data_IF_566167166831
#
_entry.id   IF_566167166831
#
_cell.length_a   1.000
_cell.length_b   1.000
_cell.length_c   1.000
_cell.angle_alpha   90.00
_cell.angle_beta   90.00
_cell.angle_gamma   90.00
#
_symmetry.space_group_name_H-M   'P 1'
#
loop_
_entity.id
_entity.type
_entity.pdbx_description
1 polymer ?
#
# COMPACT_ATOMS: atom_id res chain seq x y z
N UNK A 1 -17.59 21.19 10.31
CA UNK A 1 -17.42 20.10 11.11
C UNK A 1 -17.09 19.04 10.70
N UNK A 2 -17.76 18.18 9.70
CA UNK A 2 -17.46 16.98 9.62
C UNK A 2 -16.45 16.43 8.56
N UNK A 3 -16.03 17.61 7.50
CA UNK A 3 -15.16 17.57 6.61
C UNK A 3 -13.23 17.75 7.29
N UNK A 4 -13.66 18.88 8.58
CA UNK A 4 -12.21 18.78 9.78
C UNK A 4 -11.88 17.26 10.20
N UNK A 5 -13.44 16.62 10.66
CA UNK A 5 -13.20 15.49 11.65
C UNK A 5 -12.13 14.45 10.69
N UNK A 6 -13.07 14.40 9.14
CA UNK A 6 -12.58 13.32 7.77
C UNK A 6 -11.09 13.79 7.84
N UNK A 7 -10.20 15.35 7.67
CA UNK A 7 -9.53 14.74 7.48
C UNK A 7 -8.03 15.00 8.56
N UNK A 8 -8.57 15.06 10.09
CA UNK A 8 -7.85 14.56 10.97
C UNK A 8 -7.74 13.22 11.22
N UNK A 9 -8.70 12.34 10.78
CA UNK A 9 -9.02 10.65 10.69
C UNK A 9 -7.83 10.09 9.48
N UNK A 10 -7.90 11.20 8.32
CA UNK A 10 -6.98 10.41 7.40
C UNK A 10 -5.36 11.14 7.41
N UNK A 11 -5.56 11.78 8.09
CA UNK A 11 -3.75 12.13 8.85
C UNK A 11 -3.50 10.86 9.53
N UNK A 12 -4.22 10.92 10.61
CA UNK A 12 -3.93 9.93 11.79
C UNK A 12 -3.76 8.52 11.60
N UNK A 13 -4.44 7.97 10.39
CA UNK A 13 -4.39 7.06 9.67
C UNK A 13 -2.95 6.99 8.62
N UNK A 14 -2.51 8.07 8.32
CA UNK A 14 -0.83 8.01 7.54
C UNK A 14 -0.25 8.01 8.50
N UNK A 15 -0.31 8.88 10.07
CA UNK A 15 0.31 8.80 11.02
C UNK A 15 0.57 7.51 11.44
N UNK A 16 -0.24 6.88 11.86
CA UNK A 16 -0.05 5.59 12.24
C UNK A 16 0.38 4.42 11.45
N UNK A 17 0.36 4.25 10.11
CA UNK A 17 0.45 3.56 8.91
C UNK A 17 2.12 3.91 8.78
N UNK A 18 2.33 5.03 8.48
CA UNK A 18 4.08 5.62 8.42
C UNK A 18 4.83 5.33 10.16
N UNK A 19 4.57 5.73 10.97
CA UNK A 19 5.05 5.16 12.42
C UNK A 19 4.94 3.70 12.45
N UNK A 20 4.40 2.83 12.13
CA UNK A 20 4.13 1.28 12.01
C UNK A 20 5.01 0.90 11.24
N UNK A 21 5.41 1.20 9.89
CA UNK A 21 6.23 1.07 8.84
C UNK A 21 7.80 1.43 9.11
N UNK A 22 7.89 2.68 9.75
CA UNK A 22 9.06 2.66 10.73
C UNK A 22 9.42 2.30 11.71
N UNK A 23 8.71 1.69 12.71
CA UNK A 23 8.90 1.04 13.63
C UNK A 23 9.56 -0.62 13.54
N UNK A 24 8.66 -1.56 12.74
CA UNK A 24 9.19 -2.60 11.63
C UNK A 24 10.69 -2.22 11.16
N UNK A 25 11.36 -1.49 10.68
CA UNK A 25 12.47 -1.32 10.22
C UNK A 25 13.57 -1.14 11.28
N UNK A 26 13.34 -0.36 12.72
CA UNK A 26 13.80 -0.06 13.09
C UNK A 26 14.24 -1.46 14.25
N UNK A 27 12.79 -1.96 14.76
CA UNK A 27 13.24 -3.24 15.53
C UNK A 27 14.03 -4.13 14.22
N UNK A 28 13.95 -4.32 13.13
CA UNK A 28 14.88 -5.63 12.80
C UNK A 28 15.72 -4.57 12.60
N UNK A 29 16.60 -3.75 12.02
CA UNK A 29 17.24 -2.95 12.22
C UNK A 29 18.54 -3.73 13.50
N UNK A 30 17.70 -3.58 14.93
CA UNK A 30 17.92 -3.90 16.44
C UNK A 30 18.20 -5.34 16.79
N UNK A 31 17.33 -6.18 15.94
CA UNK A 31 17.54 -7.61 16.29
C UNK A 31 18.69 -8.36 15.28
N UNK A 32 18.36 -7.89 14.34
CA UNK A 32 19.19 -8.83 13.30
C UNK A 32 20.76 -8.34 12.66
N UNK A 33 21.44 -9.15 12.16
CA UNK A 33 22.51 -9.30 12.55
C UNK A 33 22.63 -8.41 10.62
N UNK A 34 23.99 -8.01 10.19
CA UNK A 34 24.09 -7.16 9.30
C UNK A 34 23.81 -7.69 7.82
N UNK A 35 23.72 -8.76 7.66
CA UNK A 35 23.46 -9.64 6.86
C UNK A 35 21.79 -9.63 6.56
N UNK A 36 21.40 -10.39 7.62
CA UNK A 36 20.03 -9.77 7.98
C UNK A 36 19.23 -8.66 7.38
N UNK A 37 19.48 -7.68 7.80
CA UNK A 37 19.09 -6.20 7.92
C UNK A 37 19.00 -6.36 6.45
N UNK A 38 19.82 -6.64 5.58
CA UNK A 38 20.71 -6.19 4.39
C UNK A 38 19.67 -6.90 3.45
N UNK A 39 19.27 -8.32 3.77
CA UNK A 39 18.24 -9.29 3.23
C UNK A 39 16.54 -9.01 3.24
N UNK A 40 16.44 -8.41 4.63
CA UNK A 40 14.94 -7.46 5.23
C UNK A 40 14.49 -6.42 4.28
N UNK A 41 15.95 -5.71 3.99
CA UNK A 41 15.99 -4.05 3.71
C UNK A 41 15.14 -3.75 2.36
N UNK A 42 16.28 -5.27 1.49
CA UNK A 42 16.00 -5.42 0.02
C UNK A 42 14.12 -6.01 -0.28
N UNK A 43 13.78 -6.27 0.78
CA UNK A 43 12.25 -7.17 -0.10
C UNK A 43 11.35 -5.85 0.94
N UNK A 44 11.38 -5.26 2.14
CA UNK A 44 10.83 -3.89 2.67
C UNK A 44 10.96 -2.96 1.86
N UNK A 45 12.29 -2.22 0.72
CA UNK A 45 11.75 -1.41 -0.02
C UNK A 45 10.96 -1.72 -1.19
N UNK A 46 10.85 -3.25 -1.43
CA UNK A 46 10.24 -3.37 -2.73
C UNK A 46 8.82 -3.59 -2.44
N UNK A 47 8.52 -4.03 -0.79
CA UNK A 47 6.90 -4.08 -0.14
C UNK A 47 6.62 -2.54 -0.06
N UNK A 48 7.77 -1.28 0.52
CA UNK A 48 6.95 0.06 0.70
C UNK A 48 6.96 0.95 -0.59
N UNK A 49 7.72 0.16 -1.86
CA UNK A 49 7.51 0.70 -3.40
C UNK A 49 5.58 0.71 -3.49
N UNK A 50 5.52 -0.98 -3.88
CA UNK A 50 4.41 -1.57 -3.84
C UNK A 50 3.31 -0.53 -3.36
N UNK A 51 3.65 -1.09 -2.49
CA UNK A 51 2.23 0.12 -1.29
C UNK A 51 2.29 1.54 -1.62
N UNK A 52 3.37 1.96 -1.97
CA UNK A 52 3.15 3.53 -2.01
C UNK A 52 2.66 4.18 -3.41
N UNK A 53 2.89 2.78 -4.62
CA UNK A 53 1.65 2.30 -6.06
C UNK A 53 0.33 2.84 -5.62
N UNK A 54 0.47 1.87 -5.02
CA UNK A 54 -1.26 1.17 -4.25
C UNK A 54 -1.93 2.33 -3.17
N UNK A 55 -1.03 2.84 -2.63
CA UNK A 55 -1.68 4.30 -1.88
C UNK A 55 -2.21 5.16 -3.07
N UNK A 56 -1.17 5.62 -3.83
CA UNK A 56 -1.22 6.76 -4.98
C UNK A 56 -2.24 6.58 -6.16
N UNK A 57 -2.54 5.16 -6.20
CA UNK A 57 -3.70 4.79 -6.84
C UNK A 57 -5.03 4.90 -6.40
N UNK A 58 -5.23 4.61 -4.89
CA UNK A 58 -6.85 4.76 -4.29
C UNK A 58 -6.81 6.20 -4.18
N UNK A 59 -5.76 7.20 -3.46
CA UNK A 59 -5.61 8.71 -2.85
C UNK A 59 -6.26 9.61 -4.53
N UNK A 60 -6.01 8.81 -5.51
CA UNK A 60 -6.62 9.48 -6.40
C UNK A 60 -8.45 8.90 -6.60
N UNK A 61 -9.37 8.01 -6.46
CA UNK A 61 -10.03 7.93 -6.07
C UNK A 61 -11.51 8.16 -5.32
N UNK A 62 -10.74 8.96 -4.37
CA UNK A 62 -11.45 9.28 -3.05
C UNK A 62 -11.98 10.94 -3.13
N UNK A 63 -12.19 11.86 -4.17
CA UNK A 63 -13.02 12.42 -4.26
C UNK A 63 -14.27 11.72 -3.97
N UNK A 64 -14.90 11.53 -3.14
CA UNK A 64 -16.29 11.06 -2.59
C UNK A 64 -17.56 12.01 -3.56
N UNK A 65 -17.42 11.67 -4.73
CA UNK A 65 -18.57 12.47 -5.29
C UNK A 65 -19.69 11.10 -5.32
N UNK A 66 -20.76 11.76 -4.68
CA UNK A 66 -22.26 10.73 -4.78
C UNK A 66 -22.75 10.36 -5.80
N UNK A 67 -21.96 9.68 -6.61
CA UNK A 67 -22.49 9.04 -8.09
C UNK A 67 -23.38 7.96 -7.90
N UNK A 68 -24.43 8.08 -8.41
CA UNK A 68 -25.57 6.94 -8.43
C UNK A 68 -25.17 5.85 -8.34
N UNK A 69 -26.13 4.58 -7.95
CA UNK A 69 -25.52 2.90 -8.05
C UNK A 69 -24.70 2.27 -8.89
N UNK A 70 -25.23 2.61 -10.02
CA UNK A 70 -24.29 1.84 -11.39
C UNK A 70 -23.25 2.36 -11.69
N UNK A 71 -22.74 3.59 -11.47
CA UNK A 71 -21.38 4.10 -11.15
C UNK A 71 -20.26 3.65 -10.17
N UNK A 72 -21.04 3.70 -8.96
CA UNK A 72 -19.79 3.19 -7.55
C UNK A 72 -20.02 1.65 -8.31
N UNK A 73 -21.00 0.49 -8.47
CA UNK A 73 -20.86 -0.75 -8.84
C UNK A 73 -20.14 -0.69 -10.16
N UNK A 74 -19.70 -0.03 -11.03
CA UNK A 74 -18.65 0.20 -12.33
C UNK A 74 -17.32 0.24 -11.36
N UNK A 75 -16.78 1.05 -10.60
CA UNK A 75 -15.77 1.57 -10.47
C UNK A 75 -15.03 0.58 -9.20
N UNK A 76 -16.13 -0.43 -8.51
CA UNK A 76 -15.45 -0.93 -7.83
C UNK A 76 -15.07 -2.31 -8.48
N UNK A 77 -15.63 -2.66 -9.49
CA UNK A 77 -15.21 -4.12 -10.44
C UNK A 77 -13.88 -3.33 -11.37
N UNK A 78 -14.00 -1.84 -11.43
CA UNK A 78 -12.38 -1.75 -11.87
C UNK A 78 -11.73 -1.77 -11.07
N UNK A 79 -12.20 -1.32 -9.76
CA UNK A 79 -10.99 -1.01 -9.05
C UNK A 79 -10.29 -2.91 -8.16
N UNK A 80 -11.24 -3.60 -8.38
CA UNK A 80 -11.36 -5.27 -8.09
C UNK A 80 -10.35 -5.90 -9.04
N UNK A 81 -10.88 -5.77 -10.54
CA UNK A 81 -9.79 -6.25 -11.18
C UNK A 81 -8.36 -5.69 -11.92
N UNK A 82 -8.84 -4.28 -11.33
CA UNK A 82 -7.21 -3.54 -11.64
C UNK A 82 -5.94 -4.15 -10.52
N UNK A 83 -6.97 -4.13 -8.88
CA UNK A 83 -6.28 -4.99 -8.16
C UNK A 83 -5.82 -6.23 -8.09
N UNK A 84 -6.47 -6.95 -9.09
CA UNK A 84 -6.09 -8.38 -9.06
C UNK A 84 -5.04 -8.80 -10.35
N UNK A 85 -5.31 -8.03 -11.05
CA UNK A 85 -3.91 -7.72 -12.39
C UNK A 85 -2.97 -7.95 -11.88
N UNK A 86 -2.85 -6.44 -11.26
CA UNK A 86 -1.64 -5.66 -10.89
C UNK A 86 -0.87 -7.16 -9.68
N UNK A 87 -1.22 -7.75 -8.82
CA UNK A 87 -1.81 -8.28 -7.78
C UNK A 87 -0.51 -9.79 -8.23
N UNK A 88 -1.44 -9.78 -9.59
CA UNK A 88 -0.96 -11.32 -10.37
C UNK A 88 0.52 -11.32 -11.33
N UNK A 89 0.97 -9.94 -12.05
CA UNK A 89 1.50 -9.54 -12.23
C UNK A 89 2.61 -9.19 -11.73
N UNK A 90 2.72 -8.66 -10.26
CA UNK A 90 3.66 -8.70 -9.23
C UNK A 90 4.44 -10.04 -8.93
N UNK A 91 3.37 -10.83 -8.33
CA UNK A 91 3.28 -12.44 -8.14
C UNK A 91 4.22 -13.12 -8.55
N UNK A 92 3.78 -12.82 -10.68
CA UNK A 92 4.85 -13.51 -11.26
C UNK A 92 5.84 -13.24 -11.62
N UNK A 93 6.20 -11.83 -11.90
CA UNK A 93 7.35 -11.57 -11.39
C UNK A 93 8.39 -11.55 -10.61
N UNK A 94 7.78 -11.86 -9.08
CA UNK A 94 8.52 -12.54 -7.70
C UNK A 94 8.78 -14.26 -8.16
N UNK A 95 7.74 -14.82 -8.73
CA UNK A 95 8.16 -16.01 -8.82
C UNK A 95 9.20 -16.32 -10.03
N UNK A 96 9.04 -15.55 -11.09
CA UNK A 96 10.13 -15.29 -12.17
C UNK A 96 11.77 -15.21 -11.73
N UNK A 97 11.65 -14.09 -10.60
CA UNK A 97 12.73 -13.56 -10.02
C UNK A 97 13.33 -14.05 -9.20
N UNK A 98 12.74 -15.11 -8.35
CA UNK A 98 12.87 -15.80 -7.44
C UNK A 98 12.99 -17.45 -7.95
N UNK A 99 13.35 -17.19 -9.15
CA UNK A 99 13.35 -18.73 -9.92
C UNK A 99 14.50 -18.99 -10.38
N UNK A 100 15.70 -18.39 -10.24
CA UNK A 100 17.13 -17.86 -10.80
C UNK A 100 17.81 -18.52 -9.19
#
# INVERSE_FOLDING_TARGET
MRRSATVAASVLDQAASSLTNILVLVIVARVSTAAGFAAFSMVYVTFTVLLGLNMSYVGQVVVLEKGGAPALAAACRSATAFTALASLLAGALLVAGGAA
#
